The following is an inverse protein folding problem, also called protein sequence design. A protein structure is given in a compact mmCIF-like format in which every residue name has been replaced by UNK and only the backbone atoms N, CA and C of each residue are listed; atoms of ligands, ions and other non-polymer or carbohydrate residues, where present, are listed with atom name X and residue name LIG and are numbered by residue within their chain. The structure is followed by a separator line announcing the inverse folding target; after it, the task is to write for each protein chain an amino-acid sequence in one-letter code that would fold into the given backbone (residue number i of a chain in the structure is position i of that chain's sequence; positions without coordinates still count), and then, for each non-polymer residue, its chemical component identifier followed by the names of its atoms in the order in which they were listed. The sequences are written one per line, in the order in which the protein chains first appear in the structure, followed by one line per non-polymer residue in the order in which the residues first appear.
data_IF_931670683349
#
_entry.id   IF_931670683349
#
_cell.length_a   1.000
_cell.length_b   1.000
_cell.length_c   1.000
_cell.angle_alpha   90.00
_cell.angle_beta   90.00
_cell.angle_gamma   90.00
#
_symmetry.space_group_name_H-M   'P 1'
#
loop_
_entity.id
_entity.type
_entity.pdbx_description
1 polymer ?
#
# COMPACT_ATOMS: atom_id res chain seq x y z
N UNK A 1 8.22 0.28 -13.41
CA UNK A 1 8.29 1.62 -12.83
C UNK A 1 7.43 2.57 -13.03
N UNK A 2 5.95 2.13 -13.61
CA UNK A 2 4.84 3.24 -13.63
C UNK A 2 4.08 3.36 -13.17
N UNK A 3 3.60 1.56 -12.19
CA UNK A 3 2.47 1.41 -11.76
C UNK A 3 2.19 1.95 -10.46
N UNK A 4 3.27 3.29 -9.80
CA UNK A 4 2.78 3.91 -8.79
C UNK A 4 3.03 5.56 -9.10
N UNK A 5 3.50 5.83 -9.88
CA UNK A 5 3.73 7.12 -10.41
C UNK A 5 2.69 8.07 -10.47
N UNK A 6 1.63 7.39 -10.65
CA UNK A 6 0.08 8.19 -10.48
C UNK A 6 -0.22 8.51 -8.84
N UNK A 7 0.27 7.69 -7.84
CA UNK A 7 -0.04 7.47 -6.41
C UNK A 7 1.22 8.72 -5.38
N UNK A 8 2.09 8.97 -6.22
CA UNK A 8 3.36 9.28 -5.26
C UNK A 8 3.37 10.52 -5.46
N UNK A 9 3.64 11.39 -4.46
CA UNK A 9 3.22 12.52 -3.39
C UNK A 9 2.12 13.09 -2.98
N UNK A 10 0.90 11.75 -3.07
CA UNK A 10 -0.08 12.41 -2.67
C UNK A 10 -0.64 11.55 -1.09
N UNK A 11 -1.24 12.27 -0.41
CA UNK A 11 -1.69 12.04 1.23
C UNK A 11 -2.38 10.67 1.28
N UNK A 12 -1.78 9.68 1.95
CA UNK A 12 -3.20 8.96 2.83
C UNK A 12 -3.75 9.36 3.30
N UNK A 13 -4.97 9.19 2.96
CA UNK A 13 -6.13 9.87 4.29
C UNK A 13 -6.61 8.39 4.91
N UNK A 14 -6.65 7.07 4.37
CA UNK A 14 -7.18 5.96 5.22
C UNK A 14 -6.87 4.96 4.86
N UNK A 15 -6.75 3.73 5.59
CA UNK A 15 -6.34 2.63 5.33
C UNK A 15 -7.91 1.53 5.20
N UNK A 16 -8.21 1.16 4.78
CA UNK A 16 -9.40 0.11 4.94
C UNK A 16 -8.80 -1.51 4.85
N UNK A 17 -9.29 -2.47 5.35
CA UNK A 17 -8.50 -3.82 5.71
C UNK A 17 -9.92 -4.72 5.43
N UNK A 18 -9.57 -5.90 4.47
CA UNK A 18 -9.75 -7.20 4.61
C UNK A 18 -9.45 -8.43 4.74
N UNK A 19 -10.12 -9.34 4.89
CA UNK A 19 -8.73 -10.15 4.94
C UNK A 19 -7.82 -10.68 3.94
N UNK A 20 -8.01 -10.47 2.60
CA UNK A 20 -7.07 -10.93 1.59
C UNK A 20 -6.60 -9.89 0.98
N UNK A 21 -7.31 -8.59 1.17
CA UNK A 21 -7.36 -7.01 0.31
C UNK A 21 -7.12 -5.97 1.58
N UNK A 22 -6.34 -5.06 1.26
CA UNK A 22 -5.39 -3.62 1.61
C UNK A 22 -5.60 -2.51 0.97
N UNK A 23 -6.89 -1.73 1.09
CA UNK A 23 -6.83 -0.53 0.51
C UNK A 23 -6.58 0.71 1.01
N UNK A 24 -6.07 1.64 0.26
CA UNK A 24 -5.19 2.90 0.69
C UNK A 24 -5.75 3.43 0.21
N UNK A 25 -6.03 4.40 0.54
CA UNK A 25 -6.90 5.77 -0.08
C UNK A 25 -6.02 6.99 0.44
N UNK A 26 -5.81 7.27 -0.86
CA UNK A 26 -5.06 8.92 -1.27
C UNK A 26 -6.17 9.84 -1.23
N UNK A 27 -5.49 10.95 -0.88
CA UNK A 27 -6.22 11.79 -1.56
C UNK A 27 -6.47 12.44 -2.78
N UNK A 28 -7.43 13.19 -3.48
CA UNK A 28 -8.02 13.22 -4.99
C UNK A 28 -8.42 12.32 -5.65
N UNK A 29 -9.10 11.17 -4.84
CA UNK A 29 -9.92 9.86 -4.99
C UNK A 29 -8.76 8.73 -5.72
N UNK A 30 -7.30 8.23 -5.03
CA UNK A 30 -6.46 7.94 -5.70
C UNK A 30 -6.15 6.50 -4.80
N UNK A 31 -6.19 5.58 -5.18
CA UNK A 31 -6.18 3.78 -4.77
C UNK A 31 -5.03 3.30 -4.80
N UNK A 32 -4.44 2.81 -3.87
CA UNK A 32 -3.56 1.60 -4.21
C UNK A 32 -4.52 0.47 -3.20
N UNK A 33 -4.53 -0.84 -4.12
CA UNK A 33 -4.87 -2.27 -3.56
C UNK A 33 -3.90 -3.15 -3.26
N UNK A 34 -3.84 -3.44 -1.72
CA UNK A 34 -2.74 -4.61 -1.88
C UNK A 34 -3.29 -5.94 -1.13
N UNK A 35 -3.90 -6.87 -2.83
CA UNK A 35 -4.55 -8.05 -2.64
C UNK A 35 -3.23 -9.57 -2.55
N UNK A 36 -4.18 -10.44 -1.67
CA UNK A 36 -3.24 -11.27 -1.76
C UNK A 36 -3.87 -12.90 -2.20
N UNK A 37 -3.46 -13.72 -3.35
CA UNK A 37 -3.43 -15.08 -3.59
C UNK A 37 -4.08 -16.07 -2.90
N UNK A 38 -3.72 -15.79 -1.64
CA UNK A 38 -3.42 -16.89 -0.47
C UNK A 38 -4.03 -16.42 0.72
N UNK A 39 -3.09 -16.18 2.05
CA UNK A 39 -3.54 -15.85 3.72
C UNK A 39 -3.57 -14.75 3.26
N UNK A 40 -4.49 -14.45 4.92
CA UNK A 40 -4.63 -13.24 5.65
C UNK A 40 -3.53 -12.27 5.17
N UNK A 41 -3.54 -10.87 4.79
CA UNK A 41 -2.92 -9.82 4.91
C UNK A 41 -1.83 -9.42 6.06
N UNK A 42 -1.35 -9.53 6.37
CA UNK A 42 -0.90 -9.09 7.91
C UNK A 42 0.02 -7.66 7.44
N UNK A 43 -0.38 -6.52 8.45
CA UNK A 43 0.44 -5.29 7.97
C UNK A 43 0.69 -4.81 9.40
N UNK A 44 2.18 -3.81 8.93
CA UNK A 44 2.42 -3.13 10.30
C UNK A 44 2.63 -1.66 9.79
N UNK A 45 1.60 -0.72 10.67
CA UNK A 45 1.51 0.48 10.40
C UNK A 45 2.72 1.26 11.40
N UNK A 46 3.34 2.11 10.74
CA UNK A 46 3.92 3.00 11.47
C UNK A 46 3.37 4.55 12.35
N UNK A 47 2.23 4.85 11.68
CA UNK A 47 1.03 5.72 11.57
C UNK A 47 1.09 6.38 10.75
N UNK A 48 1.05 6.11 8.86
CA UNK A 48 1.44 6.37 8.15
C UNK A 48 -0.06 7.48 7.64
N UNK A 49 -1.08 7.76 8.21
CA UNK A 49 -1.98 8.48 8.05
C UNK A 49 -1.22 10.16 7.92
N UNK A 50 -2.21 10.69 6.88
CA UNK A 50 -1.77 12.23 7.02
C UNK A 50 -0.29 12.51 5.87
N UNK A 51 0.66 11.28 5.68
CA UNK A 51 1.92 11.47 5.04
C UNK A 51 1.51 11.28 4.09
N UNK A 52 2.85 11.60 3.00
CA UNK A 52 2.70 11.77 1.38
C UNK A 52 3.57 10.32 1.29
N UNK A 53 2.85 9.71 -0.02
CA UNK A 53 3.78 8.53 -0.42
C UNK A 53 5.26 8.85 -1.16
N UNK A 54 6.10 8.22 -0.77
CA UNK A 54 7.64 8.38 -1.53
C UNK A 54 7.70 7.22 -2.28
N UNK A 55 7.20 5.92 -2.05
CA UNK A 55 8.24 5.03 -2.71
C UNK A 55 7.07 3.84 -2.46
N UNK A 56 6.74 3.03 -3.20
CA UNK A 56 6.45 1.28 -3.06
C UNK A 56 7.46 0.51 -3.81
N UNK A 57 7.79 -0.40 -3.31
CA UNK A 57 8.66 -1.38 -3.22
C UNK A 57 7.67 -2.51 -3.05
N UNK A 58 7.21 -3.78 -4.18
CA UNK A 58 6.58 -5.03 -4.42
C UNK A 58 7.35 -6.34 -4.59
N UNK A 59 7.75 -6.97 -3.43
CA UNK A 59 8.16 -8.27 -3.95
C UNK A 59 7.23 -10.07 -3.75
N UNK A 60 7.14 -10.30 -3.91
CA UNK A 60 6.71 -11.81 -4.36
C UNK A 60 5.68 -12.16 -2.84
N UNK A 61 6.32 -12.09 -1.44
CA UNK A 61 5.49 -11.95 -0.41
C UNK A 61 5.55 -10.62 0.37
N UNK A 62 5.50 -9.56 -0.14
CA UNK A 62 5.86 -8.43 0.81
C UNK A 62 5.56 -7.05 -0.58
N UNK A 63 5.21 -6.15 0.68
CA UNK A 63 5.05 -4.65 -0.62
C UNK A 63 4.89 -3.75 0.66
N UNK A 64 6.00 -2.71 0.16
CA UNK A 64 6.56 -1.79 1.67
C UNK A 64 6.24 -0.53 0.86
N UNK A 65 5.78 0.43 1.32
CA UNK A 65 5.09 1.99 1.22
C UNK A 65 5.96 2.78 2.10
N UNK A 66 6.77 3.82 1.53
CA UNK A 66 7.88 4.49 2.06
C UNK A 66 6.67 5.72 2.01
N UNK A 67 7.20 6.81 3.01
CA UNK A 67 6.39 7.98 3.33
C UNK A 67 7.58 9.19 3.40
N UNK A 68 6.94 10.20 2.68
CA UNK A 68 8.26 11.26 3.39
C UNK A 68 8.33 11.61 4.35
N UNK A 69 7.45 11.39 5.39
CA UNK A 69 7.76 11.69 6.63
C UNK A 69 8.93 10.18 7.33
N UNK A 70 9.62 9.32 6.91
CA UNK A 70 10.25 8.62 6.91
C UNK A 70 9.74 7.41 8.00
N UNK A 71 8.23 7.70 7.67
CA UNK A 71 7.46 6.33 8.37
C UNK A 71 7.34 5.13 7.03
N UNK A 72 6.73 4.05 7.53
CA UNK A 72 6.63 2.57 6.35
C UNK A 72 5.17 2.21 6.90
N UNK A 73 4.58 1.93 5.72
CA UNK A 73 3.57 0.59 5.67
C UNK A 73 3.92 -0.46 5.26
N UNK A 74 3.66 -1.40 5.94
CA UNK A 74 4.61 -2.92 4.78
C UNK A 74 3.30 -4.21 5.08
N UNK A 75 2.65 -4.50 4.09
CA UNK A 75 1.76 -5.47 4.44
C UNK A 75 2.40 -6.77 3.64
N UNK A 76 2.26 -8.19 4.40
CA UNK A 76 3.05 -9.20 3.72
C UNK A 76 2.14 -10.43 4.23
N UNK A 77 2.30 -11.39 3.51
CA UNK A 77 1.65 -12.57 3.72
C UNK A 77 2.83 -13.87 4.28
N UNK A 78 2.36 -14.93 4.98
CA UNK A 78 3.02 -16.17 5.11
C UNK A 78 3.31 -16.86 4.18
N UNK A 79 2.38 -17.65 3.25
CA UNK A 79 2.10 -18.19 2.42
C UNK A 79 0.99 -17.66 1.05
N UNK A 80 1.60 -18.13 -0.18
CA UNK A 80 1.44 -17.40 -1.63
C UNK A 80 2.07 -16.32 -2.14
N UNK A 81 1.31 -15.13 -2.83
CA UNK A 81 2.00 -14.20 -2.81
C UNK A 81 0.96 -13.08 -2.57
N UNK A 82 1.62 -11.47 -2.58
CA UNK A 82 1.02 -10.34 -2.89
C UNK A 82 1.30 -9.38 -3.62
N UNK A 83 0.38 -8.94 -4.22
CA UNK A 83 0.27 -7.83 -5.32
C UNK A 83 -0.45 -6.30 -5.00
N UNK A 84 0.38 -5.26 -5.61
CA UNK A 84 -0.45 -3.83 -5.54
C UNK A 84 -0.31 -3.16 -6.44
N UNK A 85 -1.82 -3.15 -6.91
CA UNK A 85 -2.30 -2.38 -7.58
C UNK A 85 -2.39 -0.62 -7.42
N UNK A 86 -2.36 0.53 -8.50
CA UNK A 86 -2.98 1.97 -8.48
C UNK A 86 -4.06 2.54 -9.26
N UNK A 87 -5.01 2.72 -8.85
CA UNK A 87 -5.37 3.32 -9.83
C UNK A 87 -5.53 5.05 -9.59
N UNK A 88 -4.79 5.62 -10.52
CA UNK A 88 -4.62 6.95 -10.93
C UNK A 88 -6.03 7.61 -11.00
N UNK A 89 -5.96 8.59 -10.77
CA UNK A 89 -7.47 9.55 -11.53
C UNK A 89 -7.47 9.65 -12.58
#
# INVERSE_FOLDING_TARGET
MAKFDGVKNYTLLEIERSQNEVTLVFRDNRFVFITSSGDEIKLEDEGVEGAELANVSEEQKRVVLGFKNGKKLVAWVENGEISAESIPE
#
